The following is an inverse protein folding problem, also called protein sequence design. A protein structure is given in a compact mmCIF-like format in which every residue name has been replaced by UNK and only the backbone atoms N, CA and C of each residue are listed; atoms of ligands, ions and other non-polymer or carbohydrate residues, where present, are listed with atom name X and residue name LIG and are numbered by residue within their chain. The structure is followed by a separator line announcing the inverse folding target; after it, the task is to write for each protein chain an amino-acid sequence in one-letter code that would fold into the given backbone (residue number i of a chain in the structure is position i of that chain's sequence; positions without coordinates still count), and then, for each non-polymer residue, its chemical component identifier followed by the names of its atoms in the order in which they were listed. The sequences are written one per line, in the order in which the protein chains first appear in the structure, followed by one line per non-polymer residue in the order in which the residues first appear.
data_IF_622040046730
#
_entry.id   IF_622040046730
#
_cell.length_a   1.000
_cell.length_b   1.000
_cell.length_c   1.000
_cell.angle_alpha   90.00
_cell.angle_beta   90.00
_cell.angle_gamma   90.00
#
_symmetry.space_group_name_H-M   'P 1'
#
loop_
_entity.id
_entity.type
_entity.pdbx_description
1 polymer ?
#
# COMPACT_ATOMS: atom_id res chain seq x y z
N UNK A 1 -3.47 -28.41 -23.19
CA UNK A 1 -3.09 -28.66 -22.63
C UNK A 1 -1.79 -27.26 -22.75
N UNK A 2 -1.57 -26.43 -23.59
CA UNK A 2 -1.19 -24.94 -23.44
C UNK A 2 -1.94 -24.36 -22.44
N UNK A 3 -3.35 -24.12 -22.50
CA UNK A 3 -3.42 -23.43 -21.41
C UNK A 3 -3.40 -23.67 -19.94
N UNK A 4 -2.76 -25.21 -19.91
CA UNK A 4 -2.07 -25.31 -18.47
C UNK A 4 -0.55 -25.51 -18.45
N UNK A 5 0.03 -24.95 -19.59
CA UNK A 5 1.82 -24.62 -19.75
C UNK A 5 2.27 -23.84 -18.54
N UNK A 6 1.49 -22.71 -18.48
CA UNK A 6 2.09 -21.92 -17.22
C UNK A 6 2.31 -22.25 -16.08
N UNK A 7 0.48 -22.61 -15.62
CA UNK A 7 1.02 -23.23 -13.95
C UNK A 7 1.91 -24.39 -13.89
N UNK A 8 1.40 -25.48 -14.86
CA UNK A 8 2.81 -26.67 -14.97
C UNK A 8 4.36 -26.03 -14.98
N UNK A 9 4.76 -25.29 -15.60
CA UNK A 9 6.07 -24.20 -15.20
C UNK A 9 6.13 -23.94 -13.99
N UNK A 10 5.31 -23.54 -13.62
CA UNK A 10 5.22 -22.69 -12.31
C UNK A 10 5.65 -24.06 -11.28
N UNK A 11 4.46 -24.94 -11.20
CA UNK A 11 5.33 -25.98 -10.67
C UNK A 11 6.51 -26.82 -10.30
N UNK A 12 6.54 -26.93 -12.07
CA UNK A 12 8.38 -27.88 -11.88
C UNK A 12 9.05 -26.81 -11.64
N UNK A 13 9.06 -25.53 -12.05
CA UNK A 13 9.95 -24.63 -11.50
C UNK A 13 10.45 -24.46 -10.13
N UNK A 14 9.09 -24.89 -9.53
CA UNK A 14 9.48 -25.18 -7.54
C UNK A 14 10.00 -26.47 -7.36
N UNK A 15 10.16 -27.20 -8.46
CA UNK A 15 10.70 -28.78 -7.71
C UNK A 15 12.07 -28.58 -7.34
N UNK A 16 12.61 -27.48 -7.83
CA UNK A 16 14.15 -27.40 -6.90
C UNK A 16 14.23 -27.48 -5.13
N UNK A 17 13.15 -26.82 -5.02
CA UNK A 17 12.72 -26.96 -3.97
C UNK A 17 11.99 -27.58 -2.83
N UNK A 18 11.42 -28.75 -3.73
CA UNK A 18 10.19 -29.64 -2.97
C UNK A 18 11.20 -30.68 -2.71
N UNK A 19 10.75 -31.06 -1.26
CA UNK A 19 11.94 -32.22 -0.92
C UNK A 19 11.43 -33.58 -1.30
N UNK A 20 12.31 -34.83 -0.43
CA UNK A 20 11.84 -35.91 -0.37
C UNK A 20 10.17 -36.36 -0.09
N UNK A 21 9.28 -36.90 -0.76
CA UNK A 21 7.77 -37.07 -0.10
C UNK A 21 7.84 -37.05 1.46
N UNK A 22 9.24 -37.62 2.11
CA UNK A 22 8.90 -38.00 3.53
C UNK A 22 9.22 -37.02 4.48
N UNK A 23 10.23 -36.12 3.47
CA UNK A 23 10.33 -34.24 4.42
C UNK A 23 9.10 -33.88 4.13
N UNK A 24 8.73 -33.76 3.02
CA UNK A 24 7.78 -32.88 2.75
C UNK A 24 6.34 -33.31 3.88
N UNK A 25 6.06 -34.41 3.51
CA UNK A 25 5.35 -35.35 4.83
C UNK A 25 5.21 -34.91 6.05
N UNK A 26 6.63 -34.89 7.06
CA UNK A 26 6.99 -34.01 8.03
C UNK A 26 6.77 -32.76 8.10
N UNK A 27 7.71 -31.74 7.34
CA UNK A 27 6.74 -30.52 7.12
C UNK A 27 5.60 -30.01 6.89
N UNK A 28 4.86 -30.97 6.66
CA UNK A 28 3.64 -30.90 6.63
C UNK A 28 2.52 -30.84 8.20
N UNK A 29 3.10 -31.84 8.67
CA UNK A 29 3.10 -31.45 10.26
C UNK A 29 3.09 -30.72 11.28
N UNK A 30 3.89 -29.64 10.34
CA UNK A 30 4.22 -28.13 11.09
C UNK A 30 3.37 -26.93 10.78
N UNK A 31 2.50 -27.60 9.38
CA UNK A 31 1.99 -26.67 8.84
C UNK A 31 0.95 -25.98 9.65
N UNK A 32 0.37 -26.10 10.64
CA UNK A 32 -0.18 -25.63 11.99
C UNK A 32 0.29 -24.42 12.58
N UNK A 33 1.25 -24.55 12.86
CA UNK A 33 2.41 -23.08 13.03
C UNK A 33 3.00 -22.22 12.35
N UNK A 34 3.10 -22.59 10.93
CA UNK A 34 3.66 -21.87 9.99
C UNK A 34 2.22 -20.53 9.93
N UNK A 35 2.98 -19.45 9.60
CA UNK A 35 1.43 -18.44 9.80
C UNK A 35 1.40 -17.90 11.51
N UNK A 36 1.41 -18.82 12.29
CA UNK A 36 0.88 -18.54 13.92
C UNK A 36 1.41 -17.27 14.20
N UNK A 37 2.60 -16.46 13.65
CA UNK A 37 2.75 -15.36 14.34
C UNK A 37 1.60 -14.05 13.75
N UNK A 38 1.47 -14.53 12.71
CA UNK A 38 -0.04 -13.35 12.31
C UNK A 38 -1.11 -13.86 12.89
N UNK A 39 -1.21 -15.00 13.30
CA UNK A 39 -2.73 -15.03 13.89
C UNK A 39 -2.41 -14.45 15.26
N UNK A 40 -1.32 -14.71 16.23
CA UNK A 40 -1.18 -13.84 17.44
C UNK A 40 -0.95 -12.39 17.42
N UNK A 41 -0.28 -11.81 16.02
CA UNK A 41 -0.37 -10.29 15.91
C UNK A 41 -2.23 -10.03 15.58
N UNK A 42 -3.16 -10.73 15.02
CA UNK A 42 -4.54 -10.48 15.02
C UNK A 42 -5.09 -10.59 16.41
N UNK A 43 -5.05 -11.11 17.07
CA UNK A 43 -5.74 -11.43 18.23
C UNK A 43 -5.02 -10.16 19.09
N UNK A 44 -4.03 -9.92 19.16
CA UNK A 44 -3.70 -9.03 20.05
C UNK A 44 -3.72 -7.24 19.89
N UNK A 45 -3.57 -7.16 18.56
CA UNK A 45 -3.92 -5.70 17.75
C UNK A 45 -5.28 -5.64 17.17
N UNK A 46 -6.15 -6.55 17.24
CA UNK A 46 -7.40 -6.63 16.50
C UNK A 46 -8.61 -6.64 17.50
N UNK A 47 -8.31 -7.87 18.33
CA UNK A 47 -9.32 -9.11 19.22
C UNK A 47 -9.23 -8.20 20.76
N UNK A 48 -7.34 -7.79 21.34
CA UNK A 48 -7.87 -7.61 22.67
C UNK A 48 -7.11 -6.21 22.99
N UNK A 49 -7.42 -5.44 21.52
CA UNK A 49 -7.12 -4.03 21.70
C UNK A 49 -7.61 -3.47 22.34
N UNK A 50 -7.41 -2.32 23.34
CA UNK A 50 -8.20 -1.38 23.65
C UNK A 50 -7.95 0.17 23.39
N UNK A 51 -8.90 0.23 22.99
CA UNK A 51 -8.83 2.17 22.61
C UNK A 51 -8.34 2.44 24.18
N UNK A 52 -7.66 3.73 23.88
CA UNK A 52 -7.17 4.90 24.56
C UNK A 52 -7.94 6.42 24.40
N UNK A 53 -8.07 7.08 25.57
CA UNK A 53 -8.56 8.67 25.16
C UNK A 53 -7.24 8.91 25.32
N UNK A 54 -7.59 9.68 24.27
CA UNK A 54 -6.79 11.26 24.53
C UNK A 54 -7.37 12.48 24.87
N UNK A 55 -6.08 13.08 25.99
CA UNK A 55 -7.40 14.90 26.68
C UNK A 55 -7.11 15.94 26.13
N UNK A 56 -7.42 16.73 25.29
CA UNK A 56 -7.29 17.83 24.55
C UNK A 56 -7.23 18.94 25.41
N UNK A 57 -6.31 19.95 24.36
CA UNK A 57 -6.18 21.51 25.72
C UNK A 57 -7.45 21.92 25.99
N UNK A 58 -8.73 21.68 25.22
CA UNK A 58 -9.95 21.79 25.56
C UNK A 58 -10.41 21.35 26.78
N UNK A 59 -9.81 20.42 27.53
CA UNK A 59 -10.26 19.40 28.17
C UNK A 59 -11.28 17.99 27.63
N UNK A 60 -11.63 18.62 26.87
CA UNK A 60 -12.16 16.98 26.02
C UNK A 60 -11.20 15.97 26.08
N UNK A 61 -12.04 14.60 26.40
CA UNK A 61 -11.58 13.70 25.92
C UNK A 61 -12.32 12.79 24.53
N UNK A 62 -11.12 12.45 24.09
CA UNK A 62 -11.74 11.44 22.96
C UNK A 62 -11.16 10.49 22.85
N UNK A 63 -12.17 9.19 22.63
CA UNK A 63 -11.36 8.15 22.40
C UNK A 63 -10.98 7.93 20.93
N UNK A 64 -9.15 7.11 20.77
CA UNK A 64 -8.75 6.71 19.80
C UNK A 64 -8.57 5.90 19.11
N UNK A 65 -9.16 5.55 18.52
CA UNK A 65 -8.88 4.11 17.33
C UNK A 65 -7.99 3.98 15.87
N UNK A 66 -7.88 2.84 15.69
CA UNK A 66 -7.15 3.06 14.17
C UNK A 66 -7.59 3.21 12.96
N UNK A 67 -9.59 3.72 13.25
CA UNK A 67 -9.85 3.82 12.38
C UNK A 67 -10.57 5.79 12.06
N UNK A 68 -9.89 5.92 13.54
CA UNK A 68 -10.73 7.79 13.16
C UNK A 68 -9.09 8.15 13.63
N UNK A 69 -8.24 7.63 14.11
CA UNK A 69 -6.80 8.90 14.41
C UNK A 69 -6.74 9.57 13.61
N UNK A 70 -6.71 9.66 12.44
CA UNK A 70 -5.87 10.37 11.32
C UNK A 70 -6.77 11.42 11.75
N UNK A 71 -7.90 11.38 11.14
CA UNK A 71 -9.16 12.23 11.03
C UNK A 71 -9.19 13.45 12.36
N UNK A 72 -8.98 12.78 13.47
CA UNK A 72 -8.62 13.71 14.41
C UNK A 72 -7.31 14.24 14.59
N UNK A 73 -6.13 13.82 14.29
CA UNK A 73 -5.20 14.70 13.84
C UNK A 73 -5.57 15.91 12.47
N UNK A 74 -6.30 15.60 11.85
CA UNK A 74 -6.42 16.52 10.84
C UNK A 74 -6.82 17.78 11.14
N UNK A 75 -8.07 16.81 11.89
CA UNK A 75 -9.16 18.09 12.82
C UNK A 75 -8.93 18.97 14.01
N UNK A 76 -7.15 18.74 14.42
CA UNK A 76 -6.53 19.37 15.61
C UNK A 76 -6.04 20.21 15.38
N UNK A 77 -6.39 21.62 15.99
CA UNK A 77 -6.34 22.99 15.83
C UNK A 77 -4.59 23.34 16.07
N UNK A 78 -4.10 22.26 17.66
CA UNK A 78 -2.75 22.63 18.16
C UNK A 78 -1.97 21.71 18.20
N UNK A 79 -0.77 21.78 18.44
CA UNK A 79 0.38 20.67 18.31
C UNK A 79 0.37 19.39 19.83
N UNK A 80 -0.39 20.09 20.91
CA UNK A 80 -0.47 19.08 22.08
C UNK A 80 -1.76 18.36 21.89
N UNK A 81 -2.86 18.54 20.85
CA UNK A 81 -4.17 17.72 20.44
C UNK A 81 -3.36 16.41 19.91
N UNK A 82 -2.62 17.06 18.88
CA UNK A 82 -2.05 15.99 17.78
C UNK A 82 -1.11 14.67 18.35
N UNK A 83 -0.30 15.46 19.39
CA UNK A 83 0.88 14.97 20.18
C UNK A 83 -0.68 13.48 20.69
N UNK A 84 -0.78 13.85 21.89
CA UNK A 84 -1.87 13.30 22.58
C UNK A 84 -2.82 12.30 22.18
N UNK A 85 -3.72 12.76 21.02
CA UNK A 85 -4.03 11.72 19.90
C UNK A 85 -2.51 10.86 19.54
N UNK A 86 -1.87 11.05 18.73
CA UNK A 86 -0.89 10.27 17.74
C UNK A 86 -0.13 9.03 19.26
N UNK A 87 0.04 9.72 20.60
CA UNK A 87 0.54 9.07 22.08
C UNK A 87 -0.56 8.09 22.25
N UNK A 88 -1.59 8.28 22.16
CA UNK A 88 -2.77 7.29 22.47
C UNK A 88 -3.11 6.34 21.78
N UNK A 89 -2.56 6.64 20.49
CA UNK A 89 -2.90 5.57 19.35
C UNK A 89 -1.75 4.43 19.58
N UNK A 90 -0.55 5.04 19.88
CA UNK A 90 0.74 4.32 19.82
C UNK A 90 1.60 3.54 21.03
N UNK A 91 0.75 4.34 22.46
CA UNK A 91 1.09 3.87 23.59
C UNK A 91 0.99 2.13 23.57
N UNK A 92 -0.39 1.61 22.73
CA UNK A 92 -0.58 0.34 23.51
C UNK A 92 0.47 -0.53 22.41
N UNK A 93 1.41 -0.37 21.43
CA UNK A 93 2.14 -0.76 20.88
C UNK A 93 3.24 -0.83 21.53
N UNK A 94 3.79 0.56 22.30
CA UNK A 94 4.57 0.67 23.22
C UNK A 94 4.58 -0.37 24.38
N UNK A 95 3.27 -0.45 25.18
CA UNK A 95 2.78 -1.14 26.63
C UNK A 95 3.25 -2.19 26.24
N UNK A 96 2.49 -3.15 25.07
CA UNK A 96 2.64 -4.56 24.53
C UNK A 96 4.21 -4.96 24.02
N UNK A 97 5.34 -4.02 23.44
CA UNK A 97 6.58 -3.85 22.86
C UNK A 97 7.55 -5.49 22.79
N UNK A 98 7.12 -6.16 24.20
CA UNK A 98 7.74 -7.12 24.23
C UNK A 98 6.51 -8.10 23.07
N UNK A 99 5.81 -8.41 23.88
CA UNK A 99 5.09 -9.49 23.14
C UNK A 99 5.21 -8.95 21.06
N UNK A 100 4.58 -7.80 21.16
CA UNK A 100 5.21 -7.56 19.46
C UNK A 100 6.11 -7.89 19.33
N UNK A 101 7.36 -7.68 19.65
CA UNK A 101 8.54 -7.98 19.33
C UNK A 101 8.99 -10.06 19.17
N UNK A 102 8.31 -10.17 20.15
CA UNK A 102 8.24 -11.98 20.12
C UNK A 102 7.59 -12.56 18.81
N UNK A 103 6.29 -12.04 18.64
CA UNK A 103 5.17 -12.59 17.77
C UNK A 103 5.86 -12.07 16.47
N UNK A 104 7.01 -10.60 16.17
CA UNK A 104 7.76 -10.83 15.18
C UNK A 104 8.89 -11.50 14.66
N UNK A 105 9.30 -11.93 15.83
CA UNK A 105 10.56 -12.97 16.02
C UNK A 105 10.26 -14.08 15.27
N UNK A 106 8.67 -14.33 16.05
CA UNK A 106 8.26 -16.20 15.39
C UNK A 106 8.14 -15.72 14.10
N UNK A 107 7.52 -14.42 13.06
CA UNK A 107 7.00 -14.76 11.78
C UNK A 107 8.64 -14.78 11.48
N UNK A 108 9.46 -14.11 11.70
CA UNK A 108 11.12 -14.60 10.71
C UNK A 108 11.53 -15.69 10.98
N UNK A 109 11.48 -16.58 12.35
CA UNK A 109 11.94 -17.95 12.96
C UNK A 109 11.03 -19.02 11.58
N UNK A 110 9.83 -18.77 11.42
CA UNK A 110 8.85 -19.45 10.04
C UNK A 110 9.90 -19.20 9.33
N UNK A 111 9.68 -18.12 8.81
CA UNK A 111 10.39 -17.68 7.64
C UNK A 111 12.19 -18.11 7.32
N UNK A 112 12.95 -18.39 8.45
CA UNK A 112 14.41 -18.88 8.17
C UNK A 112 14.55 -20.23 8.60
N UNK A 113 13.25 -21.09 8.92
CA UNK A 113 13.01 -22.30 9.24
C UNK A 113 13.02 -22.86 7.63
N UNK A 114 12.03 -22.19 7.04
CA UNK A 114 11.28 -22.14 5.24
C UNK A 114 12.33 -22.13 4.29
N UNK A 115 13.55 -21.02 4.66
CA UNK A 115 14.81 -21.01 4.24
C UNK A 115 15.67 -22.06 4.11
N UNK A 116 15.87 -22.30 5.29
CA UNK A 116 17.22 -23.45 5.52
C UNK A 116 16.53 -24.83 4.88
N UNK A 117 15.61 -25.08 5.61
CA UNK A 117 14.33 -26.66 5.47
C UNK A 117 14.60 -26.78 3.56
N UNK A 118 14.12 -25.79 3.35
CA UNK A 118 14.10 -26.02 1.51
C UNK A 118 15.08 -25.42 0.82
N UNK A 119 16.07 -25.13 1.40
CA UNK A 119 17.52 -24.92 0.89
C UNK A 119 17.84 -23.54 -0.25
N UNK A 120 16.98 -22.83 0.28
CA UNK A 120 16.97 -21.20 -0.16
C UNK A 120 18.29 -20.87 0.84
N UNK A 121 18.96 -19.71 -0.74
CA UNK A 121 20.17 -18.84 0.10
C UNK A 121 19.68 -17.43 1.05
N UNK A 122 18.81 -17.03 0.98
CA UNK A 122 17.99 -16.10 1.92
C UNK A 122 17.01 -16.34 1.85
N UNK A 123 16.07 -15.37 3.24
CA UNK A 123 14.78 -15.25 3.12
C UNK A 123 14.31 -14.48 1.91
N UNK A 124 15.26 -13.27 1.26
CA UNK A 124 14.51 -12.77 0.21
C UNK A 124 14.52 -13.76 -1.15
N UNK A 125 15.34 -14.73 -1.11
CA UNK A 125 15.33 -15.57 -2.09
C UNK A 125 14.15 -16.12 -2.09
N UNK A 126 13.48 -16.70 -1.02
CA UNK A 126 12.43 -17.80 -0.62
C UNK A 126 10.73 -17.59 -1.29
N UNK A 127 11.10 -15.76 -1.19
CA UNK A 127 9.67 -14.94 -1.34
C UNK A 127 9.70 -14.87 -2.80
N UNK A 128 11.00 -14.38 -3.17
CA UNK A 128 10.89 -13.84 -4.55
C UNK A 128 10.63 -14.87 -5.83
N UNK A 129 11.53 -16.49 -5.53
CA UNK A 129 11.49 -17.45 -6.41
C UNK A 129 10.00 -17.64 -7.05
N UNK A 130 9.20 -17.81 -6.35
CA UNK A 130 7.88 -17.97 -7.09
C UNK A 130 6.90 -17.22 -8.18
N UNK A 131 7.46 -15.78 -8.02
CA UNK A 131 6.90 -14.78 -8.58
C UNK A 131 7.87 -14.71 -9.87
N UNK A 132 9.28 -15.44 -10.09
CA UNK A 132 10.46 -14.98 -10.42
C UNK A 132 11.03 -14.16 -11.05
N UNK A 133 10.75 -13.34 -9.36
CA UNK A 133 11.50 -11.64 -9.42
C UNK A 133 12.88 -12.06 -9.42
N UNK A 134 13.48 -11.13 -9.75
CA UNK A 134 15.39 -11.37 -9.54
C UNK A 134 15.82 -10.13 -8.12
N UNK A 135 16.28 -11.05 -7.44
CA UNK A 135 16.85 -10.17 -6.23
C UNK A 135 17.02 -8.64 -6.34
N UNK A 136 17.80 -8.56 -7.74
CA UNK A 136 18.03 -7.34 -8.07
C UNK A 136 16.88 -5.83 -8.48
N UNK A 137 16.03 -6.68 -8.58
CA UNK A 137 15.08 -5.23 -8.60
C UNK A 137 14.37 -5.50 -7.47
N UNK A 138 14.70 -6.05 -6.23
CA UNK A 138 14.23 -5.86 -5.07
C UNK A 138 15.17 -4.69 -4.81
N UNK A 139 16.82 -5.06 -4.25
CA UNK A 139 17.71 -4.55 -4.21
C UNK A 139 17.99 -3.15 -4.45
N UNK A 140 17.63 -2.89 -6.32
CA UNK A 140 18.01 -1.77 -6.94
C UNK A 140 16.82 -0.92 -6.39
N UNK A 141 15.71 -1.01 -6.07
CA UNK A 141 14.60 -0.46 -5.32
C UNK A 141 15.40 0.01 -4.39
N UNK A 142 15.39 -0.43 -3.42
CA UNK A 142 15.97 0.23 -1.96
C UNK A 142 17.12 0.94 -2.51
N UNK A 143 18.00 0.63 -3.10
CA UNK A 143 19.04 1.09 -2.95
C UNK A 143 19.01 2.81 -4.03
N UNK A 144 18.30 2.71 -4.82
CA UNK A 144 17.65 4.05 -5.51
C UNK A 144 17.52 4.77 -4.97
N UNK A 145 15.97 4.26 -4.23
CA UNK A 145 15.41 5.30 -3.46
C UNK A 145 15.86 5.60 -2.28
N UNK A 146 16.06 4.78 -0.76
CA UNK A 146 17.22 5.36 -0.07
C UNK A 146 18.32 6.37 -0.61
N UNK A 147 18.75 6.26 -1.65
CA UNK A 147 19.57 7.24 -2.15
C UNK A 147 19.25 8.89 -2.91
N UNK A 148 17.78 8.65 -2.99
CA UNK A 148 17.55 9.64 -3.76
C UNK A 148 15.96 10.33 -2.71
N UNK A 149 16.37 10.39 -1.66
CA UNK A 149 15.00 11.18 -0.85
C UNK A 149 15.18 12.22 -0.59
N UNK A 150 16.47 13.16 -1.49
CA UNK A 150 15.77 14.84 -1.22
C UNK A 150 14.34 15.19 -1.74
N UNK A 151 13.89 14.59 -2.70
CA UNK A 151 12.54 15.02 -2.82
C UNK A 151 11.80 15.51 -1.54
N UNK A 152 11.67 13.68 -0.64
CA UNK A 152 10.77 13.60 -0.08
C UNK A 152 10.96 14.98 1.21
N UNK A 153 12.37 14.78 1.53
CA UNK A 153 12.66 15.76 2.27
C UNK A 153 12.16 17.25 1.76
N UNK A 154 12.60 17.84 1.28
CA UNK A 154 12.02 18.95 0.51
C UNK A 154 10.61 18.85 0.37
N UNK A 155 9.73 18.04 0.55
CA UNK A 155 8.25 18.24 0.24
C UNK A 155 7.84 18.44 2.30
N UNK A 156 8.73 17.73 2.74
CA UNK A 156 8.02 17.63 4.22
C UNK A 156 8.95 19.39 4.98
N UNK A 157 9.94 19.26 4.33
CA UNK A 157 10.32 20.93 4.92
C UNK A 157 9.31 22.09 4.05
N UNK A 158 8.99 22.14 2.78
CA UNK A 158 7.71 22.59 2.25
C UNK A 158 6.43 22.45 2.76
N UNK A 159 5.86 21.56 3.66
CA UNK A 159 4.88 21.76 4.67
C UNK A 159 5.03 22.10 6.11
N UNK A 160 6.16 22.09 6.48
CA UNK A 160 6.71 22.19 7.34
C UNK A 160 6.69 24.22 7.60
N UNK A 161 6.91 24.61 6.94
CA UNK A 161 6.93 26.40 6.73
C UNK A 161 5.37 26.65 6.25
N UNK A 162 4.74 26.19 5.34
CA UNK A 162 3.17 26.20 4.79
C UNK A 162 2.44 26.21 6.08
N UNK A 163 2.83 25.28 7.09
CA UNK A 163 1.79 24.87 8.59
C UNK A 163 2.02 25.53 9.41
N UNK A 164 3.06 26.83 9.11
CA UNK A 164 3.64 27.61 10.52
C UNK A 164 4.41 26.52 11.51
N UNK A 165 4.67 25.40 11.13
CA UNK A 165 4.95 24.63 12.35
C UNK A 165 6.96 24.79 12.70
N UNK A 166 6.56 24.74 13.75
CA UNK A 166 8.83 24.99 14.29
C UNK A 166 9.19 23.60 13.26
N UNK A 167 8.66 22.47 13.86
CA UNK A 167 9.44 21.25 13.39
C UNK A 167 8.04 20.73 12.99
N UNK A 168 8.47 20.02 11.93
CA UNK A 168 7.27 18.74 10.97
C UNK A 168 7.65 17.28 12.14
N UNK A 169 6.65 16.96 12.80
CA UNK A 169 6.46 15.80 13.52
C UNK A 169 5.86 15.05 12.73
N UNK A 170 6.18 13.32 12.80
CA UNK A 170 5.56 12.38 12.04
C UNK A 170 4.01 12.33 11.53
N UNK A 171 3.53 12.80 12.90
CA UNK A 171 1.79 12.97 12.85
C UNK A 171 1.39 14.02 11.59
N UNK A 172 1.85 15.23 11.96
CA UNK A 172 1.68 16.35 11.29
C UNK A 172 1.56 15.99 9.57
N UNK A 173 1.86 14.28 9.23
CA UNK A 173 1.29 14.26 7.80
C UNK A 173 0.15 13.98 7.44
N UNK A 174 -0.68 14.09 8.29
CA UNK A 174 -2.08 14.10 7.85
C UNK A 174 -2.46 15.22 8.12
N UNK A 175 -2.47 16.76 8.09
CA UNK A 175 -2.60 17.51 7.92
C UNK A 175 -2.83 18.03 6.46
N UNK A 176 -3.70 19.18 6.32
CA UNK A 176 -4.11 19.45 4.96
C UNK A 176 -3.04 21.13 5.06
N UNK A 177 -2.64 21.12 3.47
CA UNK A 177 -2.19 22.31 3.56
C UNK A 177 -3.26 23.44 2.76
N UNK A 178 -4.67 23.01 1.88
CA UNK A 178 -5.82 23.43 1.68
C UNK A 178 -6.85 22.80 1.98
N UNK A 179 -7.57 23.12 1.98
CA UNK A 179 -9.17 22.56 2.15
C UNK A 179 -9.91 23.22 1.04
N UNK A 180 -10.90 21.93 0.06
CA UNK A 180 -12.03 22.39 -0.87
C UNK A 180 -13.40 22.00 0.16
N UNK A 181 -14.17 22.79 -0.65
CA UNK A 181 -15.49 22.77 0.05
C UNK A 181 -16.18 22.12 -1.42
N UNK A 182 -15.84 22.06 -2.04
CA UNK A 182 -16.54 21.38 -3.43
C UNK A 182 -16.96 20.08 -3.09
N UNK A 183 -18.01 19.40 -3.41
CA UNK A 183 -18.97 17.89 -3.10
C UNK A 183 -19.19 17.38 -4.62
N UNK A 184 -18.78 16.60 -4.62
CA UNK A 184 -18.67 15.84 -5.63
C UNK A 184 -19.78 14.66 -5.64
N UNK A 185 -21.25 14.23 -6.51
CA UNK A 185 -22.27 13.48 -6.46
C UNK A 185 -21.51 12.32 -7.42
N UNK A 186 -22.04 10.66 -7.23
CA UNK A 186 -20.92 9.94 -7.82
C UNK A 186 -21.37 10.17 -8.86
N UNK A 187 -21.98 10.18 -10.01
CA UNK A 187 -22.37 10.58 -11.48
C UNK A 187 -21.26 11.95 -11.52
N UNK A 188 -21.43 13.21 -11.24
CA UNK A 188 -20.18 13.95 -10.82
C UNK A 188 -19.17 13.26 -11.14
N UNK A 189 -18.98 12.11 -10.48
CA UNK A 189 -17.49 11.49 -10.68
C UNK A 189 -16.95 10.28 -11.08
N UNK A 190 -18.05 9.81 -12.15
CA UNK A 190 -17.96 9.34 -13.10
C UNK A 190 -17.92 10.06 -14.53
N UNK A 191 -18.35 11.51 -14.65
CA UNK A 191 -17.97 12.06 -15.56
C UNK A 191 -16.62 12.37 -15.34
N UNK A 192 -16.27 13.17 -14.94
CA UNK A 192 -15.19 13.42 -14.23
C UNK A 192 -13.92 12.16 -15.02
N UNK A 193 -14.33 11.05 -14.49
CA UNK A 193 -12.98 9.64 -14.91
C UNK A 193 -13.20 9.44 -16.28
N UNK A 194 -14.51 9.74 -16.63
CA UNK A 194 -14.83 9.72 -18.22
C UNK A 194 -14.18 10.71 -18.99
N UNK A 195 -14.63 11.70 -18.88
CA UNK A 195 -13.10 12.91 -19.36
C UNK A 195 -12.16 13.00 -19.13
N UNK A 196 -11.63 12.29 -17.99
CA UNK A 196 -9.85 12.24 -18.12
C UNK A 196 -9.22 11.02 -19.28
N UNK A 197 -10.67 10.34 -19.57
CA UNK A 197 -9.96 9.49 -20.65
C UNK A 197 -10.55 9.35 -22.29
N UNK A 198 -10.93 10.56 -22.24
CA UNK A 198 -12.02 10.66 -23.49
C UNK A 198 -10.73 10.54 -25.08
N UNK A 199 -9.33 11.07 -24.92
CA UNK A 199 -8.46 11.09 -25.51
C UNK A 199 -7.78 9.81 -25.77
N UNK A 200 -8.05 8.95 -25.15
CA UNK A 200 -7.50 7.26 -25.33
C UNK A 200 -8.39 6.41 -25.90
N UNK A 201 -8.10 5.20 -26.92
CA UNK A 201 -8.81 4.58 -27.76
C UNK A 201 -10.06 4.38 -27.34
N UNK A 202 -10.85 4.43 -28.31
CA UNK A 202 -12.40 3.82 -27.93
C UNK A 202 -13.09 2.77 -26.81
N UNK A 203 -11.72 1.63 -27.60
CA UNK A 203 -11.94 0.38 -26.86
C UNK A 203 -11.87 0.39 -25.25
N UNK A 204 -11.13 1.26 -24.80
CA UNK A 204 -10.58 1.85 -23.10
C UNK A 204 -11.82 2.23 -22.70
N UNK A 205 -12.26 3.39 -23.24
CA UNK A 205 -13.26 4.50 -22.78
C UNK A 205 -14.16 2.94 -22.62
N UNK A 206 -15.16 2.43 -23.90
CA UNK A 206 -16.13 1.65 -23.76
C UNK A 206 -15.90 0.79 -22.40
N UNK A 207 -14.26 0.06 -22.24
CA UNK A 207 -14.51 -0.78 -20.99
C UNK A 207 -14.76 -0.41 -19.68
N UNK A 208 -14.42 1.39 -19.39
CA UNK A 208 -14.16 2.29 -18.18
C UNK A 208 -15.89 2.40 -18.25
N UNK A 209 -17.02 2.62 -19.65
CA UNK A 209 -18.02 2.63 -19.36
C UNK A 209 -18.52 1.49 -18.89
N UNK A 210 -18.32 0.07 -19.34
CA UNK A 210 -19.09 -0.97 -18.49
C UNK A 210 -18.80 -1.48 -17.72
N UNK A 211 -17.38 -1.12 -16.89
CA UNK A 211 -17.10 -1.39 -15.21
C UNK A 211 -17.90 -0.48 -14.51
N UNK A 212 -18.45 0.46 -14.75
CA UNK A 212 -19.21 1.67 -14.18
C UNK A 212 -20.89 1.57 -14.52
N UNK A 213 -21.41 0.47 -15.24
CA UNK A 213 -22.12 0.86 -15.26
C UNK A 213 -23.69 -0.02 -14.25
N UNK A 214 -24.81 0.27 -14.70
CA UNK A 214 -25.47 0.17 -13.31
C UNK A 214 -25.79 -1.63 -12.73
N UNK A 215 -25.72 -1.82 -11.43
CA UNK A 215 -25.78 -2.97 -11.57
C UNK A 215 -24.37 -3.61 -10.48
N UNK A 216 -23.82 -3.02 -10.74
CA UNK A 216 -22.33 -3.68 -10.49
C UNK A 216 -20.89 -2.59 -9.98
N UNK A 217 -22.00 -1.62 -8.98
CA UNK A 217 -20.91 -0.71 -8.12
C UNK A 217 -22.19 -0.28 -7.27
N UNK A 218 -21.63 -0.94 -5.46
CA UNK A 218 -21.98 -0.54 -4.44
C UNK A 218 -22.01 0.64 -3.70
N UNK A 219 -22.26 1.82 -3.90
CA UNK A 219 -21.97 3.31 -4.29
C UNK A 219 -21.16 3.46 -2.69
N UNK A 220 -22.61 3.71 -1.93
CA UNK A 220 -22.98 4.58 -1.12
C UNK A 220 -22.51 3.33 0.45
N UNK A 221 -22.02 4.53 1.76
CA UNK A 221 -21.45 3.96 2.86
C UNK A 221 -22.30 3.36 3.49
N UNK A 222 -22.86 2.57 4.41
CA UNK A 222 -23.81 2.16 5.02
C UNK A 222 -22.95 1.23 6.53
N UNK A 223 -24.33 1.45 7.86
CA UNK A 223 -23.91 0.47 8.86
C UNK A 223 -23.56 -0.42 8.53
N UNK A 224 -22.58 -1.24 9.12
CA UNK A 224 -21.77 -2.86 8.39
C UNK A 224 -21.38 -3.20 7.49
N UNK A 225 -21.45 -2.14 6.36
CA UNK A 225 -20.58 -2.47 5.32
C UNK A 225 -19.19 -2.50 4.98
N UNK A 226 -18.50 -3.39 4.89
CA UNK A 226 -16.99 -3.36 4.33
C UNK A 226 -16.35 -2.17 4.63
N UNK A 227 -15.25 -1.43 5.23
CA UNK A 227 -14.60 -0.33 4.90
C UNK A 227 -13.92 -0.48 3.35
N UNK A 228 -12.96 0.81 3.02
CA UNK A 228 -12.33 0.83 2.08
C UNK A 228 -13.34 1.05 0.77
N UNK A 229 -12.33 0.56 -0.44
CA UNK A 229 -12.96 0.37 -2.18
C UNK A 229 -11.84 -0.79 -1.89
N UNK A 230 -12.99 -1.62 -3.22
CA UNK A 230 -12.12 -3.02 -3.92
C UNK A 230 -13.21 -3.25 -5.02
N UNK A 231 -12.38 -3.46 -5.96
CA UNK A 231 -12.83 -4.62 -7.23
C UNK A 231 -12.47 -5.98 -7.10
N UNK A 232 -14.00 -6.63 -7.27
CA UNK A 232 -13.69 -8.14 -7.16
C UNK A 232 -14.39 -8.93 -8.90
N UNK A 233 -13.53 -9.14 -9.29
CA UNK A 233 -14.17 -10.10 -10.39
C UNK A 233 -13.77 -11.69 -10.20
N UNK A 234 -14.08 -12.23 -11.23
CA UNK A 234 -13.56 -13.77 -11.45
C UNK A 234 -14.57 -13.94 -12.46
N UNK A 235 -13.83 -15.61 -12.79
CA UNK A 235 -13.74 -16.42 -14.17
C UNK A 235 -15.52 -16.08 -14.87
N UNK A 236 -15.43 -15.78 -15.65
CA UNK A 236 -16.92 -15.68 -17.02
C UNK A 236 -18.03 -15.09 -15.73
N UNK A 237 -17.69 -14.03 -15.26
CA UNK A 237 -18.97 -12.88 -14.69
C UNK A 237 -18.03 -11.47 -14.32
N UNK A 238 -18.52 -10.71 -14.92
CA UNK A 238 -18.06 -9.08 -15.03
C UNK A 238 -17.89 -8.36 -13.40
N UNK A 239 -17.03 -7.75 -13.30
CA UNK A 239 -16.24 -7.54 -12.39
C UNK A 239 -17.44 -6.42 -11.30
N UNK A 240 -16.94 -6.23 -9.91
CA UNK A 240 -17.81 -5.84 -9.18
C UNK A 240 -16.94 -5.07 -8.44
N UNK A 241 -17.52 -3.40 -8.14
CA UNK A 241 -16.49 -2.49 -7.33
C UNK A 241 -17.66 -2.03 -6.48
N UNK A 242 -17.05 -2.42 -5.46
CA UNK A 242 -17.56 -1.59 -3.69
C UNK A 242 -16.57 -0.28 -3.39
N UNK A 243 -17.41 0.60 -3.33
CA UNK A 243 -16.89 1.84 -2.68
C UNK A 243 -17.16 2.57 -1.62
N UNK A 244 -17.38 3.75 -0.78
CA UNK A 244 -18.13 4.20 0.36
C UNK A 244 -18.07 5.41 -0.02
N UNK A 245 -18.91 6.11 -0.74
CA UNK A 245 -18.61 7.77 -1.51
C UNK A 245 -18.96 8.51 -0.18
N UNK A 246 -18.73 9.12 0.16
CA UNK A 246 -19.11 10.26 1.01
C UNK A 246 -18.79 12.25 0.64
N UNK A 247 -18.70 12.08 -1.20
CA UNK A 247 -19.06 13.30 -1.64
C UNK A 247 -17.71 13.98 -2.04
N UNK A 248 -17.12 13.75 -1.68
CA UNK A 248 -14.77 14.24 -1.61
C UNK A 248 -14.10 14.10 -2.49
N UNK A 249 -13.32 14.71 -3.27
CA UNK A 249 -12.82 14.86 -3.99
C UNK A 249 -11.41 13.62 -4.29
N UNK A 250 -11.51 12.74 -2.90
CA UNK A 250 -10.77 11.85 -2.89
C UNK A 250 -11.48 10.36 -3.27
N UNK A 251 -13.31 10.49 -3.54
CA UNK A 251 -13.73 9.91 -4.00
C UNK A 251 -13.69 9.48 -5.79
N UNK A 252 -13.83 10.99 -5.84
CA UNK A 252 -13.63 10.45 -7.60
C UNK A 252 -12.12 9.82 -8.10
N UNK A 253 -11.13 10.09 -7.17
CA UNK A 253 -10.13 9.26 -7.67
C UNK A 253 -10.02 7.96 -6.91
N UNK A 254 -10.59 7.53 -5.50
CA UNK A 254 -11.07 5.58 -5.60
C UNK A 254 -11.86 5.05 -6.86
N UNK A 255 -12.61 5.99 -7.14
CA UNK A 255 -13.51 5.63 -8.43
C UNK A 255 -12.75 4.92 -9.58
N UNK A 256 -11.90 6.12 -9.81
CA UNK A 256 -10.80 5.80 -10.88
C UNK A 256 -9.96 4.99 -10.98
N UNK A 257 -9.33 4.71 -9.56
CA UNK A 257 -8.53 3.52 -8.87
C UNK A 257 -8.95 2.00 -9.54
N UNK A 258 -10.19 2.37 -8.36
CA UNK A 258 -11.05 0.68 -8.86
C UNK A 258 -11.74 0.40 -9.89
N UNK A 259 -12.23 1.17 -10.77
CA UNK A 259 -12.27 1.18 -12.20
C UNK A 259 -11.46 0.64 -13.05
N UNK A 260 -10.10 1.07 -12.60
CA UNK A 260 -8.64 0.34 -13.44
C UNK A 260 -8.06 -1.19 -12.92
N UNK A 261 -8.31 -1.76 -12.26
CA UNK A 261 -8.56 -2.75 -11.86
C UNK A 261 -10.02 -3.76 -12.67
N UNK A 262 -10.91 -3.53 -12.26
CA UNK A 262 -11.97 -3.42 -12.93
C UNK A 262 -11.75 -3.65 -14.64
N UNK A 263 -11.27 -2.90 -15.15
CA UNK A 263 -10.53 -2.85 -16.78
C UNK A 263 -10.09 -3.44 -16.91
N UNK A 264 -9.03 -3.84 -15.95
CA UNK A 264 -7.92 -4.94 -16.36
C UNK A 264 -8.18 -6.02 -16.26
N UNK A 265 -8.82 -6.64 -15.23
CA UNK A 265 -9.92 -7.42 -15.45
C UNK A 265 -10.69 -7.67 -16.53
N UNK A 266 -10.93 -6.59 -17.41
CA UNK A 266 -12.02 -6.96 -18.51
C UNK A 266 -11.30 -7.56 -20.20
N UNK A 267 -9.67 -6.44 -19.99
CA UNK A 267 -8.75 -7.34 -20.59
C UNK A 267 -8.53 -8.57 -20.89
N UNK A 268 -8.13 -9.02 -19.61
CA UNK A 268 -7.54 -10.37 -19.09
C UNK A 268 -8.37 -11.29 -19.27
N UNK A 269 -9.78 -10.76 -19.10
CA UNK A 269 -10.84 -12.48 -19.63
C UNK A 269 -11.00 -12.18 -20.68
N UNK A 270 -11.12 -10.94 -21.78
CA UNK A 270 -11.25 -11.36 -23.22
C UNK A 270 -10.08 -11.75 -23.84
N UNK A 271 -8.84 -11.58 -23.33
CA UNK A 271 -7.17 -12.28 -23.94
C UNK A 271 -6.82 -13.59 -23.61
N UNK A 272 -7.27 -13.83 -22.37
CA UNK A 272 -6.67 -15.26 -21.87
C UNK A 272 -7.35 -15.97 -21.84
N UNK A 273 -7.18 -17.24 -21.86
CA UNK A 273 -8.00 -18.86 -21.47
C UNK A 273 -8.12 -18.29 -19.38
N UNK A 274 -9.34 -18.67 -19.20
CA UNK A 274 -9.71 -18.61 -17.72
C UNK A 274 -8.55 -18.90 -16.66
N UNK A 275 -7.89 -20.19 -17.12
CA UNK A 275 -7.00 -20.47 -15.95
C UNK A 275 -5.58 -19.59 -15.93
N UNK A 276 -5.39 -18.68 -16.63
CA UNK A 276 -4.30 -17.50 -17.01
C UNK A 276 -4.97 -15.83 -16.98
N UNK A 277 -6.30 -15.46 -16.11
CA UNK A 277 -6.78 -14.49 -16.41
C UNK A 277 -6.62 -13.74 -15.17
N UNK A 278 -5.97 -14.75 -13.84
CA UNK A 278 -5.94 -13.84 -13.04
C UNK A 278 -4.30 -13.34 -13.30
N UNK A 279 -3.89 -11.91 -12.86
CA UNK A 279 -3.10 -11.43 -13.01
C UNK A 279 -2.53 -11.66 -11.33
N UNK A 280 -1.04 -11.16 -11.12
CA UNK A 280 0.01 -10.77 -9.81
C UNK A 280 -0.80 -9.16 -9.62
N UNK A 281 -0.16 -9.86 -8.09
CA UNK A 281 -0.45 -8.11 -7.22
C UNK A 281 0.77 -6.90 -7.77
N UNK A 282 1.93 -7.74 -7.91
CA UNK A 282 2.77 -7.05 -8.59
C UNK A 282 2.66 -6.30 -10.01
N UNK A 283 1.36 -6.79 -10.81
CA UNK A 283 0.97 -5.76 -11.80
C UNK A 283 -0.29 -5.32 -11.71
N UNK A 284 -1.07 -5.54 -11.07
CA UNK A 284 -2.85 -4.97 -10.40
C UNK A 284 -2.53 -3.67 -10.09
N UNK A 285 -1.74 -2.86 -9.57
CA UNK A 285 -1.72 -1.55 -9.47
C UNK A 285 -1.31 -0.67 -10.35
N UNK A 286 -0.69 -1.00 -11.06
CA UNK A 286 -0.17 -0.04 -12.85
C UNK A 286 -1.93 0.46 -13.22
N UNK A 287 -3.00 -0.75 -13.36
CA UNK A 287 -4.11 0.10 -14.02
C UNK A 287 -4.54 0.79 -13.76
N UNK A 288 -4.98 1.26 -11.72
CA UNK A 288 -5.66 1.75 -10.71
C UNK A 288 -4.67 3.35 -10.69
N UNK A 289 -3.47 2.84 -10.66
CA UNK A 289 -2.69 4.13 -10.62
C UNK A 289 -2.57 5.14 -11.82
N UNK A 290 -3.06 4.37 -13.13
CA UNK A 290 -2.42 4.77 -14.25
C UNK A 290 -3.66 6.04 -14.47
N UNK A 291 -4.88 5.05 -14.39
CA UNK A 291 -5.94 6.25 -13.92
C UNK A 291 -6.37 7.12 -13.48
N UNK A 292 -6.18 7.26 -11.87
CA UNK A 292 -5.84 7.93 -10.94
C UNK A 292 -5.16 9.31 -11.80
N UNK A 293 -3.53 8.90 -12.30
CA UNK A 293 -3.08 9.54 -13.06
C UNK A 293 -3.60 10.47 -14.15
N UNK A 294 -4.09 9.93 -14.94
CA UNK A 294 -4.79 10.52 -15.68
C UNK A 294 -5.85 11.54 -15.49
N UNK A 295 -6.61 11.27 -14.24
CA UNK A 295 -7.83 12.02 -13.46
C UNK A 295 -7.12 13.05 -13.27
N UNK A 296 -5.74 13.18 -12.08
CA UNK A 296 -4.94 14.47 -11.67
C UNK A 296 -4.72 15.14 -12.69
N UNK A 297 -4.45 14.72 -13.87
CA UNK A 297 -3.65 15.78 -14.63
C UNK A 297 -5.08 16.55 -15.76
N UNK A 298 -6.19 15.38 -16.04
CA UNK A 298 -7.28 16.19 -16.02
C UNK A 298 -7.69 17.51 -15.32
N UNK A 299 -7.99 17.37 -13.99
CA UNK A 299 -8.49 17.97 -13.24
C UNK A 299 -7.30 18.84 -12.86
N UNK A 300 -5.71 18.85 -12.75
CA UNK A 300 -4.78 20.15 -13.17
C UNK A 300 -5.39 21.06 -13.97
N UNK A 301 -5.59 21.01 -15.54
CA UNK A 301 -5.90 21.34 -16.20
C UNK A 301 -7.25 22.38 -16.54
N UNK A 302 -8.01 21.87 -15.71
CA UNK A 302 -9.85 22.53 -15.40
C UNK A 302 -9.09 23.82 -14.73
N UNK A 303 -9.04 25.03 -15.63
CA UNK A 303 -9.57 26.47 -15.13
C UNK A 303 -10.18 26.43 -14.16
N UNK A 304 -11.47 26.45 -14.20
CA UNK A 304 -12.31 26.04 -12.88
C UNK A 304 -12.22 25.83 -11.64
N UNK A 305 -11.11 25.54 -11.23
CA UNK A 305 -10.17 24.82 -9.90
C UNK A 305 -9.48 26.31 -9.14
N UNK A 306 -10.21 26.14 -7.81
CA UNK A 306 -9.94 27.55 -7.55
C UNK A 306 -7.53 27.08 -6.96
N UNK A 307 -7.36 27.80 -6.47
CA UNK A 307 -5.70 28.16 -5.76
C UNK A 307 -5.64 26.65 -5.08
N UNK A 308 -6.55 26.99 -4.04
CA UNK A 308 -6.95 26.03 -2.96
C UNK A 308 -7.25 24.81 -3.30
N UNK A 309 -7.90 24.33 -4.37
CA UNK A 309 -8.54 23.19 -4.71
C UNK A 309 -7.05 22.22 -5.37
N UNK A 310 -6.40 23.09 -5.95
CA UNK A 310 -5.42 22.73 -6.67
C UNK A 310 -3.74 22.47 -6.26
N UNK A 311 -3.96 23.30 -4.50
CA UNK A 311 -2.69 22.67 -3.54
C UNK A 311 -3.31 21.30 -3.10
N UNK A 312 -4.72 21.19 -3.17
CA UNK A 312 -5.39 20.19 -2.28
C UNK A 312 -4.82 19.05 -2.94
N UNK A 313 -5.08 18.97 -4.43
CA UNK A 313 -4.56 18.00 -5.36
C UNK A 313 -3.53 17.70 -5.77
N UNK A 314 -2.65 18.50 -5.41
CA UNK A 314 -1.24 18.63 -5.57
C UNK A 314 -1.04 18.03 -3.89
N UNK A 315 -1.16 18.35 -3.28
CA UNK A 315 -0.85 17.78 -1.68
C UNK A 315 -1.35 16.01 -1.80
N UNK A 316 -2.22 16.03 -2.31
CA UNK A 316 -3.01 14.38 -2.32
C UNK A 316 -1.70 13.75 -3.34
N UNK A 317 -1.70 13.89 -4.47
CA UNK A 317 -0.91 13.83 -5.57
C UNK A 317 0.98 12.94 -4.54
N UNK A 318 1.53 14.07 -4.00
CA UNK A 318 2.53 13.82 -3.37
C UNK A 318 2.24 13.14 -2.52
N UNK A 319 1.29 12.96 -1.13
CA UNK A 319 0.94 12.48 0.02
C UNK A 319 0.60 10.63 -0.61
N UNK A 320 0.59 10.54 -1.97
CA UNK A 320 0.70 9.07 -2.46
C UNK A 320 2.01 9.01 -2.76
N UNK A 321 2.58 9.47 -3.33
CA UNK A 321 3.96 9.01 -4.14
C UNK A 321 4.34 8.70 -2.65
N UNK A 322 4.39 9.61 -1.70
CA UNK A 322 5.05 9.24 -0.38
C UNK A 322 4.13 7.89 0.54
N UNK A 323 3.16 7.76 0.83
CA UNK A 323 3.04 6.46 0.71
C UNK A 323 2.92 5.56 0.64
N UNK A 324 3.14 4.92 -0.98
CA UNK A 324 3.29 3.86 -1.97
C UNK A 324 4.32 4.28 -2.30
N UNK A 325 5.44 4.64 -2.64
CA UNK A 325 6.22 4.55 -3.10
C UNK A 325 7.60 5.03 -1.79
N UNK A 326 7.91 6.17 -1.23
CA UNK A 326 9.13 6.10 -0.44
C UNK A 326 8.43 5.20 1.09
N UNK A 327 7.09 4.98 1.48
CA UNK A 327 6.74 4.24 3.15
C UNK A 327 7.14 3.09 2.67
N UNK A 328 6.54 2.65 1.21
CA UNK A 328 6.30 1.20 1.23
C UNK A 328 8.25 0.63 1.22
N UNK A 329 8.82 1.54 0.08
CA UNK A 329 10.25 0.86 0.29
C UNK A 329 10.76 1.00 1.25
N UNK A 330 11.18 1.99 2.65
CA UNK A 330 11.19 1.95 3.71
C UNK A 330 10.95 0.73 4.56
N UNK A 331 9.72 0.49 4.32
CA UNK A 331 9.55 -1.07 4.98
C UNK A 331 9.48 -2.19 4.53
N UNK A 332 9.81 -2.06 2.70
CA UNK A 332 10.57 -3.34 2.07
C UNK A 332 12.01 -3.32 2.84
N UNK A 333 12.84 -2.09 2.73
CA UNK A 333 14.52 -2.09 3.24
C UNK A 333 14.44 -2.80 4.91
N UNK A 334 13.47 -2.12 5.85
CA UNK A 334 13.14 -2.36 7.35
C UNK A 334 12.54 -4.25 7.13
N UNK A 335 12.25 -5.31 6.41
CA UNK A 335 12.35 -6.42 6.69
C UNK A 335 13.69 -7.13 5.71
N UNK A 336 14.13 -6.40 4.61
CA UNK A 336 15.09 -6.96 4.52
C UNK A 336 16.71 -6.85 5.27
N UNK A 337 16.86 -5.97 5.88
CA UNK A 337 17.50 -5.25 7.30
C UNK A 337 17.60 -6.07 8.30
N UNK A 338 16.21 -6.77 8.50
CA UNK A 338 16.11 -7.29 9.82
C UNK A 338 16.32 -8.73 9.73
N UNK A 339 15.71 -9.19 8.54
CA UNK A 339 16.11 -10.69 7.32
C UNK A 339 17.45 -11.22 7.95
N UNK A 340 18.22 -9.82 7.21
CA UNK A 340 20.02 -10.03 7.27
C UNK A 340 20.37 -10.28 8.92
N UNK A 341 19.75 -9.94 9.66
CA UNK A 341 20.19 -10.19 10.84
C UNK A 341 19.55 -11.54 11.68
N UNK A 342 18.74 -11.86 11.54
CA UNK A 342 18.13 -12.82 11.54
C UNK A 342 18.48 -14.46 10.92
N UNK A 343 19.59 -14.16 9.25
CA UNK A 343 19.68 -15.45 8.44
C UNK A 343 21.30 -15.38 9.38
N UNK A 344 21.79 -14.10 9.90
CA UNK A 344 22.95 -14.50 11.06
C UNK A 344 23.48 -14.75 12.61
N UNK A 345 22.16 -15.30 12.52
CA UNK A 345 21.75 -15.41 14.41
C UNK A 345 21.67 -14.24 15.20
N UNK A 346 21.34 -13.39 14.95
CA UNK A 346 21.62 -12.20 15.51
C UNK A 346 20.50 -11.74 16.50
N UNK A 347 20.13 -11.32 17.48
CA UNK A 347 19.04 -11.35 18.52
C UNK A 347 17.74 -10.69 17.93
N UNK A 348 16.73 -10.64 17.75
CA UNK A 348 15.85 -10.06 17.62
C UNK A 348 14.96 -9.36 18.81
N UNK A 349 14.61 -8.34 19.22
CA UNK A 349 13.89 -8.04 19.41
C UNK A 349 13.46 -6.88 19.68
N UNK A 350 12.57 -5.98 20.51
CA UNK A 350 11.90 -4.73 20.10
C UNK A 350 12.72 -3.82 19.97
N UNK A 351 14.08 -3.24 20.91
CA UNK A 351 14.98 -2.59 20.92
C UNK A 351 15.61 -2.75 19.45
N UNK A 352 15.99 -3.50 19.09
CA UNK A 352 16.71 -3.76 17.68
C UNK A 352 15.86 -3.16 16.48
N UNK A 353 14.58 -3.83 16.87
CA UNK A 353 12.97 -3.61 15.99
C UNK A 353 12.88 -1.82 15.74
N UNK A 354 12.82 -1.44 17.10
CA UNK A 354 12.65 0.42 16.84
C UNK A 354 14.00 1.41 16.96
N UNK A 355 15.16 0.54 16.99
CA UNK A 355 16.15 1.35 16.46
C UNK A 355 16.54 1.18 14.83
N UNK A 356 16.49 0.05 14.35
CA UNK A 356 16.79 -0.79 13.09
C UNK A 356 15.14 1.04 12.39
N UNK A 357 13.83 1.01 12.73
CA UNK A 357 13.29 1.95 12.17
C UNK A 357 13.85 3.30 12.43
N UNK A 358 14.41 3.64 13.44
CA UNK A 358 14.89 5.31 14.02
C UNK A 358 15.55 5.44 12.30
N UNK A 359 16.80 4.28 12.26
CA UNK A 359 17.88 4.62 11.52
C UNK A 359 16.86 5.02 9.86
N UNK A 360 16.29 4.59 9.60
CA UNK A 360 15.22 4.60 8.28
C UNK A 360 14.88 5.78 8.27
N UNK A 361 13.51 5.95 9.40
CA UNK A 361 13.57 7.59 9.23
C UNK A 361 14.37 8.25 9.25
N UNK A 362 15.66 8.26 10.04
CA UNK A 362 16.54 9.63 9.67
C UNK A 362 17.24 9.56 8.29
N UNK A 363 17.39 8.29 7.42
CA UNK A 363 17.51 8.09 5.85
C UNK A 363 16.50 8.87 5.26
N UNK A 364 15.41 8.36 5.68
CA UNK A 364 14.23 8.92 4.26
C UNK A 364 13.41 10.30 4.44
N UNK A 365 13.45 10.33 5.80
CA UNK A 365 12.82 11.71 5.89
C UNK A 365 13.73 12.60 6.52
N UNK A 366 14.91 12.33 7.10
CA UNK A 366 15.52 13.34 7.49
C UNK A 366 15.31 13.51 9.65
N UNK A 367 13.90 12.73 10.04
CA UNK A 367 13.19 13.24 11.14
C UNK A 367 14.12 11.91 12.16
N UNK A 368 13.87 12.77 13.21
CA UNK A 368 14.83 11.77 14.45
C UNK A 368 13.58 11.78 15.20
N UNK A 369 13.00 9.85 15.05
CA UNK A 369 11.86 9.67 15.56
C UNK A 369 11.99 9.69 17.45
N UNK A 370 13.00 9.62 17.41
CA UNK A 370 13.63 9.20 18.97
C UNK A 370 13.09 9.79 19.71
N UNK A 371 12.51 11.46 19.30
CA UNK A 371 12.19 12.77 19.86
C UNK A 371 10.43 12.19 20.59
N UNK A 372 10.20 11.41 19.19
CA UNK A 372 8.46 11.00 19.24
C UNK A 372 9.16 9.69 19.45
N UNK A 373 9.20 8.97 20.66
CA UNK A 373 9.54 8.01 21.30
C UNK A 373 8.79 6.76 21.20
N UNK A 374 7.41 6.91 21.14
CA UNK A 374 6.19 5.63 20.38
C UNK A 374 5.91 5.64 19.58
N UNK A 375 6.38 6.43 17.75
CA UNK A 375 6.89 6.44 16.80
C UNK A 375 7.25 5.28 16.48
N UNK A 376 8.78 4.77 17.21
CA UNK A 376 9.63 4.18 17.19
C UNK A 376 8.89 2.92 17.03
N UNK A 377 7.23 2.37 17.85
CA UNK A 377 6.78 1.31 17.47
C UNK A 377 5.85 1.24 15.87
N UNK A 378 6.75 1.90 15.00
CA UNK A 378 5.53 1.79 13.95
C UNK A 378 5.45 0.63 13.03
N UNK A 379 7.06 -0.02 12.94
CA UNK A 379 7.13 -1.65 12.51
C UNK A 379 5.41 -2.58 13.33
N UNK A 380 5.57 -2.12 14.28
CA UNK A 380 4.52 -3.34 15.32
C UNK A 380 2.87 -2.67 14.37
N UNK A 381 2.96 -1.59 14.48
CA UNK A 381 1.65 -1.00 13.75
C UNK A 381 0.94 -1.28 12.06
N UNK A 382 2.13 -1.95 11.46
CA UNK A 382 2.30 -2.71 9.94
C UNK A 382 1.76 -3.82 9.59
N UNK A 383 0.80 -4.32 9.28
CA UNK A 383 0.20 -5.83 9.58
C UNK A 383 0.61 -6.62 8.44
N UNK A 384 1.08 -5.94 7.50
CA UNK A 384 1.72 -6.51 6.07
C UNK A 384 3.08 -6.96 6.88
N UNK A 385 4.07 -6.47 7.44
CA UNK A 385 5.19 -7.16 8.04
C UNK A 385 5.16 -8.45 8.85
N UNK A 386 3.29 -8.38 9.24
CA UNK A 386 3.56 -10.18 10.42
C UNK A 386 2.49 -11.26 9.30
N UNK A 387 1.80 -10.19 8.51
CA UNK A 387 0.92 -11.62 7.47
C UNK A 387 1.21 -11.80 5.93
N UNK A 388 2.04 -11.08 5.58
CA UNK A 388 2.30 -11.30 4.21
C UNK A 388 4.39 -10.59 3.85
N UNK A 389 4.77 -11.24 4.79
CA UNK A 389 6.21 -10.75 4.58
C UNK A 389 6.79 -10.78 2.76
N UNK A 390 7.80 -9.62 2.60
CA UNK A 390 8.04 -9.26 1.63
C UNK A 390 7.06 -8.93 0.49
N UNK A 391 6.28 -8.46 0.83
CA UNK A 391 4.88 -7.67 -0.16
C UNK A 391 5.15 -6.83 -0.32
N UNK A 392 5.31 -5.71 0.47
CA UNK A 392 4.99 -4.39 0.53
C UNK A 392 6.11 -3.23 -0.67
N UNK A 393 7.06 -4.14 -1.17
CA UNK A 393 7.97 -3.50 -2.04
C UNK A 393 7.20 -3.81 -3.68
N UNK A 394 6.32 -4.25 -3.75
CA UNK A 394 5.49 -4.37 -5.07
C UNK A 394 4.58 -3.13 -5.01
N UNK A 395 4.34 -2.67 -4.24
CA UNK A 395 3.70 -1.27 -4.40
C UNK A 395 4.32 -0.29 -5.42
N UNK A 396 5.48 -0.12 -4.88
CA UNK A 396 6.35 0.62 -4.57
C UNK A 396 7.27 0.53 -6.17
N UNK A 397 7.11 -0.94 -6.91
CA UNK A 397 7.27 -0.94 -7.83
C UNK A 397 6.55 -1.16 -9.27
N UNK A 398 5.35 -1.00 -8.45
CA UNK A 398 3.96 -1.13 -9.53
C UNK A 398 4.22 0.19 -9.98
N UNK A 399 4.21 1.38 -8.59
CA UNK A 399 3.61 2.62 -9.02
C UNK A 399 4.53 3.07 -10.05
N UNK A 400 5.75 2.98 -9.83
CA UNK A 400 7.12 3.22 -11.00
C UNK A 400 6.47 2.94 -11.80
N UNK A 401 6.73 1.82 -12.57
CA UNK A 401 5.86 1.25 -13.81
C UNK A 401 4.97 2.11 -14.09
N UNK A 402 3.93 2.09 -13.41
CA UNK A 402 2.88 3.09 -13.60
C UNK A 402 2.75 4.60 -13.99
N UNK A 403 3.97 5.10 -13.37
CA UNK A 403 4.16 6.61 -13.71
C UNK A 403 4.79 6.32 -14.97
N UNK A 404 5.56 5.21 -15.11
CA UNK A 404 6.53 5.07 -16.52
C UNK A 404 5.90 5.30 -17.77
N UNK A 405 4.91 4.13 -17.69
CA UNK A 405 3.51 3.97 -18.35
C UNK A 405 2.53 5.34 -18.75
N UNK A 406 2.61 5.84 -17.69
CA UNK A 406 1.56 6.83 -17.74
C UNK A 406 2.02 8.25 -18.66
N UNK A 407 3.55 8.64 -18.11
CA UNK A 407 4.44 9.50 -18.55
C UNK A 407 4.41 9.24 -20.62
N UNK A 408 4.68 8.06 -21.01
CA UNK A 408 4.91 7.55 -22.19
C UNK A 408 3.67 7.88 -23.28
N UNK A 409 2.73 7.62 -22.32
CA UNK A 409 1.42 7.28 -22.74
C UNK A 409 0.53 8.93 -23.17
N UNK A 410 1.22 9.94 -21.97
CA UNK A 410 1.02 11.48 -22.18
C UNK A 410 1.74 12.29 -22.93
N UNK A 411 2.92 11.54 -23.64
CA UNK A 411 3.89 12.31 -24.42
C UNK A 411 3.75 11.85 -25.55
N UNK A 412 2.59 10.70 -25.58
CA UNK A 412 2.24 10.24 -27.63
C UNK A 412 3.64 9.43 -28.10
N UNK A 413 4.05 8.79 -26.92
CA UNK A 413 5.49 7.63 -27.55
C UNK A 413 4.87 6.79 -28.40
N UNK A 414 5.46 6.36 -29.64
CA UNK A 414 5.14 5.22 -30.52
C UNK A 414 4.69 4.05 -29.56
N UNK A 415 3.72 3.55 -29.99
CA UNK A 415 3.17 2.09 -29.56
C UNK A 415 3.08 1.91 -27.52
N UNK A 416 3.39 3.17 -27.21
CA UNK A 416 3.38 3.20 -25.70
C UNK A 416 1.69 2.71 -25.12
N UNK A 417 0.25 3.17 -25.51
CA UNK A 417 -0.75 2.61 -25.00
C UNK A 417 -0.99 1.34 -25.54
N UNK A 418 -0.50 1.25 -26.82
CA UNK A 418 -0.86 -0.28 -27.06
C UNK A 418 -0.03 -1.68 -26.30
N UNK A 419 1.32 -1.06 -25.96
CA UNK A 419 1.93 -1.83 -24.73
C UNK A 419 1.30 -1.62 -23.56
N UNK A 420 0.38 -0.82 -23.14
CA UNK A 420 0.06 -0.72 -22.06
C UNK A 420 -1.29 -1.86 -21.56
N UNK A 421 -2.04 -1.50 -23.31
CA UNK A 421 -3.45 -2.51 -23.04
C UNK A 421 -2.52 -3.82 -23.56
N UNK A 422 -1.42 -4.42 -24.28
CA UNK A 422 -0.76 -5.78 -24.01
C UNK A 422 -0.32 -6.12 -22.57
N UNK A 423 -0.22 -5.38 -21.82
CA UNK A 423 0.04 -5.52 -20.28
C UNK A 423 -0.99 -5.69 -19.52
N UNK A 424 -2.28 -5.06 -19.75
CA UNK A 424 -3.36 -5.63 -19.30
C UNK A 424 -4.23 -6.45 -20.01
N UNK A 425 -4.11 -6.96 -21.19
CA UNK A 425 -4.52 -8.36 -21.68
C UNK A 425 -3.54 -9.68 -21.62
#
# INVERSE_FOLDING_TARGET
FEEFSFSFRKLFDQSEYVLSKEKEALLSCFNSLSGEGGNLYSQLTVADRQNKKAKLKSGEEVEVSMSNWSSLIEKSECEEDRQAIFEALYQYYFDHKSTYGEIYNLVLQDQLSTMKARGYKSILQSHLVNSKIPEEVFKNLIEVVSSNTAPLKKYYELRRKALGLKKHRSYDRFLQLASTSKKYSYEEGKELFFDSIKDLPLDFQNKAHEVLKDGFVDVEAKKGKRTGAYSNGGYDFHPFILLNWNSELSDCFTLAHESGHSIHTLYSEEAQPTLKQDYTIFVAEIASTFNEHNLLDYLLKDDSLTKEDKIYLLQKSIDEIVSTFYRQTLFGQYEYEISLLAEKGEPINYEVLCNKMKELYNLYYGIDIEEEKYKTFVWAYIPHLFYTPFYVYQYATSFTSSMLIYERVKNKEPEAFSNYIKLLK
#
